data_IF_654387924015
#
_entry.id   IF_654387924015
#
_cell.length_a   1.000
_cell.length_b   1.000
_cell.length_c   1.000
_cell.angle_alpha   90.00
_cell.angle_beta   90.00
_cell.angle_gamma   90.00
#
_symmetry.space_group_name_H-M   'P 1'
#
loop_
_entity.id
_entity.type
_entity.pdbx_description
1 polymer ?
#
# COMPACT_ATOMS: atom_id res chain seq x y z
N UNK A 1 16.80 12.82 1.78
CA UNK A 1 17.81 12.01 1.14
C UNK A 1 17.02 11.06 -0.01
N UNK A 2 16.07 11.26 -0.41
CA UNK A 2 14.57 9.95 -1.01
C UNK A 2 15.98 9.10 -2.01
N UNK A 3 16.07 8.09 -1.94
CA UNK A 3 16.37 6.99 -2.91
C UNK A 3 15.41 6.93 -3.91
N UNK A 4 15.43 7.71 -5.17
CA UNK A 4 14.43 7.28 -6.06
C UNK A 4 14.87 6.17 -6.67
N UNK A 5 14.12 5.17 -5.97
CA UNK A 5 13.72 3.64 -7.03
C UNK A 5 13.60 3.94 -8.38
N UNK A 6 14.49 3.34 -9.43
CA UNK A 6 14.38 3.65 -10.64
C UNK A 6 13.16 2.67 -11.42
N UNK A 7 12.32 2.85 -12.09
CA UNK A 7 10.77 2.13 -12.16
C UNK A 7 11.21 0.78 -12.86
N UNK A 8 10.25 -0.32 -12.81
CA UNK A 8 11.14 -2.05 -13.92
C UNK A 8 12.15 -2.20 -12.90
N UNK A 9 12.86 -1.71 -11.57
CA UNK A 9 13.76 -2.66 -10.64
C UNK A 9 13.65 -4.03 -10.66
N UNK A 10 12.25 -4.26 -9.98
CA UNK A 10 12.07 -5.88 -9.19
C UNK A 10 10.96 -6.86 -9.71
N UNK A 11 11.71 -8.02 -9.96
CA UNK A 11 11.27 -9.41 -10.56
C UNK A 11 9.97 -9.59 -9.04
N UNK A 12 10.48 -9.31 -7.76
CA UNK A 12 9.66 -9.79 -6.55
C UNK A 12 8.99 -8.41 -5.59
N UNK A 13 7.95 -8.39 -5.15
CA UNK A 13 7.92 -7.43 -4.10
C UNK A 13 7.22 -7.95 -3.17
N UNK A 14 7.47 -7.76 -1.88
CA UNK A 14 6.56 -8.41 -0.57
C UNK A 14 6.43 -7.35 0.34
N UNK A 15 4.93 -7.22 0.71
CA UNK A 15 4.94 -6.09 1.79
C UNK A 15 3.85 -6.93 3.21
N UNK A 16 4.25 -7.31 4.01
CA UNK A 16 3.15 -7.67 4.94
C UNK A 16 3.07 -7.02 6.37
N UNK A 17 1.68 -6.73 6.92
CA UNK A 17 1.47 -5.70 7.85
C UNK A 17 2.22 -3.91 7.65
N UNK A 18 2.15 -3.56 6.84
CA UNK A 18 2.88 -2.36 6.24
C UNK A 18 1.85 -1.40 5.61
N UNK A 19 1.79 -1.43 4.64
CA UNK A 19 0.82 -0.98 4.26
C UNK A 19 -0.61 -0.25 4.32
N UNK A 20 -1.33 -1.02 5.47
CA UNK A 20 -2.37 -0.69 6.20
C UNK A 20 -2.27 0.95 6.94
N UNK A 21 -1.26 0.64 7.36
CA UNK A 21 -1.05 1.61 8.27
C UNK A 21 -0.49 3.15 7.79
N UNK A 22 -0.41 2.76 6.45
CA UNK A 22 -0.05 4.26 5.49
C UNK A 22 -0.57 5.83 5.13
N UNK A 23 -0.10 6.46 5.98
CA UNK A 23 -1.33 7.77 5.89
C UNK A 23 -2.03 7.91 7.04
N UNK A 24 -1.86 7.23 8.14
CA UNK A 24 -2.81 7.22 9.13
C UNK A 24 -2.18 7.74 10.47
N UNK A 25 -0.57 8.65 10.13
CA UNK A 25 -0.22 9.32 11.07
C UNK A 25 0.14 8.71 12.17
N UNK A 26 0.33 7.50 12.55
CA UNK A 26 0.69 6.68 13.34
C UNK A 26 2.51 6.81 14.04
N UNK A 27 3.36 7.31 12.93
CA UNK A 27 4.50 7.36 12.90
C UNK A 27 5.26 9.00 12.66
N UNK A 28 4.23 9.78 12.79
CA UNK A 28 3.85 11.05 13.07
C UNK A 28 4.44 11.09 11.44
N UNK A 29 4.01 10.46 10.57
CA UNK A 29 4.07 10.42 8.82
C UNK A 29 2.48 12.00 8.66
N UNK A 30 2.22 12.55 7.90
CA UNK A 30 1.51 13.35 7.17
C UNK A 30 0.23 12.40 6.84
N UNK A 31 -0.76 12.83 7.90
CA UNK A 31 -2.29 12.59 7.48
C UNK A 31 -2.72 12.18 6.14
N UNK A 32 -2.55 11.00 5.71
CA UNK A 32 -2.97 11.19 3.99
C UNK A 32 -4.02 10.06 3.55
N UNK A 33 -5.20 10.28 3.72
CA UNK A 33 -6.40 9.49 3.36
C UNK A 33 -6.25 8.64 2.28
N UNK A 34 -5.74 8.67 1.41
CA UNK A 34 -5.10 7.87 -0.06
C UNK A 34 -3.38 7.03 0.37
N UNK A 35 -2.77 7.10 1.57
CA UNK A 35 -1.50 7.09 1.59
C UNK A 35 -1.19 5.30 1.19
N UNK A 36 -1.91 4.68 1.72
CA UNK A 36 -2.05 3.05 1.18
C UNK A 36 -2.32 3.21 -0.53
N UNK A 37 -2.92 3.40 -0.97
CA UNK A 37 -3.29 3.65 -2.34
C UNK A 37 -1.90 4.04 -3.08
N UNK A 38 -1.95 4.74 -2.36
CA UNK A 38 -0.41 5.92 -2.91
C UNK A 38 0.90 5.31 -3.00
N UNK A 39 0.53 4.18 -2.52
CA UNK A 39 2.31 3.01 -1.73
C UNK A 39 2.15 2.00 -2.76
N UNK A 40 0.41 1.35 -3.08
CA UNK A 40 0.26 0.65 -3.74
C UNK A 40 0.69 0.95 -5.01
N UNK A 41 0.02 2.16 -5.61
CA UNK A 41 0.84 2.71 -6.88
C UNK A 41 2.43 2.66 -7.23
N UNK A 42 3.46 3.26 -6.01
CA UNK A 42 4.51 3.19 -6.10
C UNK A 42 5.19 1.41 -6.66
N UNK A 43 4.80 0.98 -5.77
CA UNK A 43 4.89 -0.57 -6.01
C UNK A 43 4.31 -0.89 -7.61
N UNK A 44 3.58 -1.01 -7.86
CA UNK A 44 3.55 -1.53 -9.14
C UNK A 44 4.41 -0.32 -10.22
N UNK A 45 4.78 1.04 -10.22
CA UNK A 45 6.16 1.45 -10.71
C UNK A 45 7.50 0.61 -10.80
N UNK A 46 7.73 0.15 -9.59
CA UNK A 46 8.62 -0.27 -9.60
C UNK A 46 9.05 -1.59 -9.75
N UNK A 47 7.95 -2.37 -9.81
CA UNK A 47 7.72 -4.14 -10.33
C UNK A 47 7.88 -4.27 -12.24
N UNK A 48 8.24 -4.89 -11.94
CA UNK A 48 8.89 -5.12 -13.89
C UNK A 48 7.44 -5.46 -14.36
N UNK A 49 7.15 -5.41 -15.50
CA UNK A 49 6.41 -5.97 -16.24
C UNK A 49 5.69 -7.54 -15.88
N UNK A 50 4.61 -7.73 -15.62
CA UNK A 50 5.07 -9.61 -15.09
C UNK A 50 5.32 -10.10 -13.74
N UNK A 51 5.87 -9.14 -13.25
CA UNK A 51 6.60 -9.28 -11.50
C UNK A 51 5.62 -9.42 -10.68
N UNK A 52 5.76 -10.19 -9.49
CA UNK A 52 4.79 -10.52 -8.60
C UNK A 52 5.08 -9.57 -7.57
N UNK A 53 3.80 -9.20 -6.72
CA UNK A 53 3.92 -8.81 -5.73
C UNK A 53 3.03 -9.76 -4.34
N UNK A 54 3.72 -9.67 -3.68
CA UNK A 54 3.08 -10.21 -2.23
C UNK A 54 2.30 -9.15 -1.39
N UNK A 55 1.52 -9.50 -1.01
CA UNK A 55 0.51 -8.96 0.00
C UNK A 55 -0.02 -9.18 0.81
N UNK A 56 0.34 -9.03 2.17
CA UNK A 56 -0.27 -9.59 3.43
C UNK A 56 -1.30 -7.97 3.95
N UNK A 57 -2.38 -8.49 4.02
CA UNK A 57 -3.02 -7.01 4.64
C UNK A 57 -4.41 -7.53 5.50
N UNK A 58 -4.68 -6.85 6.59
CA UNK A 58 -5.74 -7.60 7.25
C UNK A 58 -7.33 -6.97 6.19
N UNK A 59 -8.01 -8.14 6.42
CA UNK A 59 -9.32 -7.99 5.19
C UNK A 59 -10.25 -8.25 6.18
N UNK A 60 -11.97 -8.06 5.87
CA UNK A 60 -12.46 -7.78 6.99
C UNK A 60 -13.83 -6.91 6.46
N UNK A 61 -14.43 -6.24 7.10
CA UNK A 61 -15.60 -4.83 7.00
C UNK A 61 -14.80 -3.42 7.17
N UNK A 62 -14.91 -2.90 6.55
CA UNK A 62 -13.94 -1.60 6.06
C UNK A 62 -14.07 -0.94 7.14
N UNK A 63 -13.11 -0.49 7.62
CA UNK A 63 -12.91 0.12 9.39
C UNK A 63 -11.29 1.08 9.06
N UNK A 64 -11.41 1.71 9.69
CA UNK A 64 -10.03 2.60 10.31
C UNK A 64 -9.84 2.80 11.60
N UNK A 65 -9.17 1.72 12.02
CA UNK A 65 -8.33 2.20 13.66
C UNK A 65 -7.53 3.23 13.43
N UNK A 66 -7.80 4.43 14.56
CA UNK A 66 -7.45 5.67 14.26
C UNK A 66 -6.15 5.37 14.48
N UNK A 67 -5.19 6.41 13.63
CA UNK A 67 -3.68 5.99 13.90
C UNK A 67 -2.97 4.41 14.51
N UNK A 68 -3.98 3.15 14.15
CA UNK A 68 -3.44 2.14 14.10
C UNK A 68 -3.89 1.18 12.09
N UNK A 69 -4.79 1.27 12.33
CA UNK A 69 -4.31 0.70 10.90
C UNK A 69 -6.04 0.31 10.23
N UNK A 70 -5.62 -0.14 8.77
CA UNK A 70 -7.12 -0.26 7.72
C UNK A 70 -7.21 -1.72 8.26
N UNK A 71 -8.62 -1.60 8.19
CA UNK A 71 -9.35 -3.20 7.67
C UNK A 71 -10.37 -2.55 6.29
N UNK A 72 -9.59 -3.72 5.44
CA UNK A 72 -10.03 -3.74 3.83
C UNK A 72 -11.23 -4.40 3.38
N UNK A 73 -12.24 -3.84 3.08
CA UNK A 73 -13.56 -4.70 2.97
C UNK A 73 -13.76 -4.31 1.66
N UNK A 74 -15.35 -4.46 1.19
CA UNK A 74 -15.82 -4.51 0.01
C UNK A 74 -15.70 -3.15 -0.82
N UNK A 75 -15.29 -2.14 -0.07
CA UNK A 75 -15.75 -0.69 -0.97
C UNK A 75 -13.98 -0.54 -0.87
N UNK A 76 -12.78 -0.59 -0.16
CA UNK A 76 -11.44 -0.07 0.16
C UNK A 76 -10.63 -1.56 -0.63
N UNK A 77 -10.99 -2.40 -0.84
CA UNK A 77 -9.89 -3.69 -0.84
C UNK A 77 -9.73 -3.34 -2.53
N UNK A 78 -10.80 -3.54 -3.01
CA UNK A 78 -10.77 -3.25 -4.51
C UNK A 78 -10.00 -2.08 -5.11
N UNK A 79 -9.41 -1.30 -4.53
CA UNK A 79 -9.41 0.01 -5.24
C UNK A 79 -7.41 -0.43 -4.75
N UNK A 80 -6.56 -1.19 -3.65
CA UNK A 80 -5.67 -1.32 -3.51
C UNK A 80 -5.16 -2.04 -4.83
N UNK A 81 -6.04 -2.64 -5.69
CA UNK A 81 -5.66 -3.03 -6.46
C UNK A 81 -6.22 -2.63 -8.11
N UNK A 82 -6.52 -1.26 -8.06
CA UNK A 82 -6.61 -0.51 -8.78
C UNK A 82 -5.55 -0.01 -9.24
N UNK A 83 -4.98 -0.91 -10.60
CA UNK A 83 -3.41 -0.19 -11.30
C UNK A 83 -3.30 0.76 -11.62
N UNK A 84 -2.23 0.48 -12.35
CA UNK A 84 -1.66 1.77 -13.22
C UNK A 84 -2.45 1.52 -14.45
#
# INVERSE_FOLDING_TARGET
MSTLIEPESFDFVASFSSIEHSGLGRYDDPIDPIGDIREMQKISCILKPGGIFFLGIPVGQDDVGINCHRTYGRIRLPLMFAGC
#
